data_IF_485843946073
#
_entry.id   IF_485843946073
#
_cell.length_a   1.000
_cell.length_b   1.000
_cell.length_c   1.000
_cell.angle_alpha   90.00
_cell.angle_beta   90.00
_cell.angle_gamma   90.00
#
_symmetry.space_group_name_H-M   'P 1'
#
loop_
_entity.id
_entity.type
_entity.pdbx_description
1 polymer ?
#
# COMPACT_ATOMS: atom_id res chain seq x y z
N UNK A 1 0.03 -7.14 -9.02
CA UNK A 1 -1.57 -6.72 -9.56
C UNK A 1 -1.70 -7.17 -10.86
N UNK A 2 -1.41 -8.62 -11.67
CA UNK A 2 -2.05 -9.06 -12.95
C UNK A 2 -3.40 -9.77 -12.77
N UNK A 3 -3.99 -9.62 -12.10
CA UNK A 3 -5.44 -10.55 -11.78
C UNK A 3 -6.47 -9.56 -10.84
N UNK A 4 -7.73 -9.81 -11.19
CA UNK A 4 -8.39 -8.96 -10.61
C UNK A 4 -8.76 -8.85 -8.81
N UNK A 5 -8.65 -7.63 -8.36
CA UNK A 5 -9.06 -7.68 -6.62
C UNK A 5 -9.78 -8.75 -6.15
N UNK A 6 -10.72 -8.56 -6.60
CA UNK A 6 -11.82 -9.66 -6.32
C UNK A 6 -11.40 -11.32 -6.56
N UNK A 7 -10.30 -11.33 -7.38
CA UNK A 7 -10.26 -12.71 -7.98
C UNK A 7 -9.81 -13.46 -6.56
N UNK A 8 -9.93 -15.22 -6.92
CA UNK A 8 -9.64 -16.07 -6.19
C UNK A 8 -8.26 -15.57 -5.13
N UNK A 9 -7.36 -15.16 -5.99
CA UNK A 9 -5.69 -14.90 -5.66
C UNK A 9 -5.83 -14.06 -4.42
N UNK A 10 -6.26 -13.11 -4.80
CA UNK A 10 -6.33 -12.14 -3.80
C UNK A 10 -7.19 -12.08 -2.94
N UNK A 11 -7.83 -12.64 -2.92
CA UNK A 11 -9.10 -13.39 -1.82
C UNK A 11 -8.81 -14.32 -0.64
N UNK A 12 -7.34 -15.05 -0.83
CA UNK A 12 -6.71 -15.69 0.06
C UNK A 12 -6.07 -14.60 0.60
N UNK A 13 -5.27 -14.24 0.50
CA UNK A 13 -4.89 -13.08 1.16
C UNK A 13 -5.50 -12.11 1.99
N UNK A 14 -6.70 -11.70 1.10
CA UNK A 14 -7.32 -10.93 2.40
C UNK A 14 -8.72 -12.07 3.76
N UNK A 15 -8.83 -13.09 2.88
CA UNK A 15 -9.10 -14.37 3.95
C UNK A 15 -8.13 -14.62 5.07
N UNK A 16 -6.96 -14.96 4.78
CA UNK A 16 -5.84 -14.78 5.79
C UNK A 16 -5.86 -13.85 6.82
N UNK A 17 -5.98 -12.30 6.22
CA UNK A 17 -6.06 -11.64 7.29
C UNK A 17 -7.72 -11.31 7.93
N UNK A 18 -8.35 -11.60 7.28
CA UNK A 18 -9.66 -12.58 7.97
C UNK A 18 -9.59 -13.07 9.16
N UNK A 19 -9.29 -14.53 9.10
CA UNK A 19 -9.06 -15.35 10.01
C UNK A 19 -7.99 -15.34 11.26
N UNK A 20 -7.21 -14.74 10.91
CA UNK A 20 -6.11 -14.13 12.00
C UNK A 20 -5.76 -12.77 12.66
N UNK A 21 -6.43 -12.35 13.32
CA UNK A 21 -6.60 -11.14 13.52
C UNK A 21 -5.18 -10.74 14.66
N UNK A 22 -4.57 -11.22 14.39
CA UNK A 22 -2.87 -10.88 14.88
C UNK A 22 -2.09 -10.85 13.81
N UNK A 23 -2.55 -10.90 12.08
CA UNK A 23 -1.99 -10.14 10.89
C UNK A 23 -2.19 -8.78 10.68
N UNK A 24 -1.12 -8.53 10.71
CA UNK A 24 -0.95 -6.93 9.69
C UNK A 24 -0.21 -6.60 8.65
N UNK A 25 -0.77 -5.79 7.62
CA UNK A 25 0.15 -5.48 6.35
C UNK A 25 0.31 -4.33 6.10
N UNK A 26 1.49 -4.01 5.43
CA UNK A 26 2.09 -2.92 4.75
C UNK A 26 1.30 -2.61 3.34
N UNK A 27 0.49 -1.77 3.39
CA UNK A 27 0.38 -1.63 1.69
C UNK A 27 0.87 -0.38 1.08
N UNK A 28 2.10 -0.95 1.09
CA UNK A 28 3.58 -0.24 0.40
C UNK A 28 4.12 -0.56 -0.62
N UNK A 29 5.13 -0.42 -1.52
CA UNK A 29 5.81 -0.62 -2.47
C UNK A 29 5.15 -1.18 -3.93
N UNK A 30 4.29 0.12 -4.10
CA UNK A 30 3.66 0.50 -5.43
C UNK A 30 4.63 0.26 -6.55
N UNK A 31 5.62 0.29 -6.66
CA UNK A 31 7.13 0.56 -7.49
C UNK A 31 7.27 -0.63 -7.79
N UNK A 32 7.12 -1.72 -6.90
CA UNK A 32 7.62 -3.31 -7.29
C UNK A 32 6.59 -4.32 -7.75
N UNK A 33 5.23 -3.63 -7.43
CA UNK A 33 4.33 -4.36 -7.84
C UNK A 33 3.68 -3.85 -8.94
N UNK A 34 3.29 -2.92 -9.16
CA UNK A 34 2.95 -2.06 -10.66
C UNK A 34 3.35 -3.15 -11.30
N UNK A 35 2.26 -3.41 -12.72
CA UNK A 35 2.86 -3.99 -13.83
C UNK A 35 2.41 -2.99 -15.22
N UNK A 36 1.53 -2.25 -15.17
CA UNK A 36 1.34 -1.54 -16.16
C UNK A 36 1.05 -0.25 -15.76
N UNK A 37 1.28 0.80 -14.52
CA UNK A 37 0.90 1.86 -14.07
C UNK A 37 2.71 2.66 -14.40
N UNK A 38 2.27 4.13 -15.12
CA UNK A 38 3.68 4.35 -14.97
C UNK A 38 4.69 4.65 -13.90
N UNK A 39 5.94 4.62 -13.76
CA UNK A 39 6.90 5.00 -12.41
C UNK A 39 6.75 6.24 -12.14
N UNK A 40 7.13 6.11 -11.00
CA UNK A 40 6.82 7.57 -10.00
C UNK A 40 7.87 8.58 -10.54
N UNK A 41 8.55 8.88 -11.49
CA UNK A 41 9.35 9.88 -12.08
C UNK A 41 8.82 11.00 -12.73
N UNK A 42 10.10 11.82 -13.10
CA UNK A 42 9.87 13.48 -13.29
C UNK A 42 8.41 13.91 -13.48
N UNK A 43 7.82 13.95 -11.98
CA UNK A 43 6.17 14.18 -11.81
C UNK A 43 5.19 14.06 -12.03
N UNK A 44 5.37 12.36 -12.64
CA UNK A 44 4.08 11.75 -12.61
C UNK A 44 3.27 10.99 -11.41
N UNK A 45 2.23 12.21 -11.61
CA UNK A 45 1.72 11.80 -9.78
C UNK A 45 0.62 10.53 -10.13
N UNK A 46 0.62 10.43 -11.23
CA UNK A 46 -0.94 8.89 -11.83
C UNK A 46 0.34 7.74 -11.84
N UNK A 47 1.25 7.40 -10.58
CA UNK A 47 2.02 6.66 -10.94
C UNK A 47 1.52 5.12 -10.16
N UNK A 48 2.02 4.07 -10.92
CA UNK A 48 1.48 2.98 -9.80
C UNK A 48 -0.32 2.27 -10.09
N UNK A 49 -1.01 3.31 -10.67
CA UNK A 49 -2.49 3.14 -10.22
C UNK A 49 -2.99 1.73 -10.58
N UNK A 50 -2.42 1.02 -10.79
CA UNK A 50 -3.35 -0.57 -10.94
C UNK A 50 -2.99 -1.17 -9.74
N UNK A 51 -1.85 -0.82 -8.92
CA UNK A 51 -2.10 -1.04 -7.40
C UNK A 51 -2.61 -0.33 -6.32
N UNK A 52 -3.10 0.54 -6.52
CA UNK A 52 -4.49 1.62 -5.79
C UNK A 52 -5.29 0.26 -5.02
N UNK A 53 -6.37 -0.35 -6.32
CA UNK A 53 -7.41 -1.12 -5.78
C UNK A 53 -7.22 -2.18 -4.87
N UNK A 54 -5.94 -2.66 -5.16
CA UNK A 54 -5.51 -3.59 -4.00
C UNK A 54 -5.14 -3.05 -2.54
N UNK A 55 -4.24 -2.22 -2.70
CA UNK A 55 -3.77 -1.27 -1.38
C UNK A 55 -5.37 -0.70 -0.79
N UNK A 56 -6.18 -0.22 -1.43
CA UNK A 56 -7.11 0.59 -0.82
C UNK A 56 -7.86 -0.41 -0.01
N UNK A 57 -8.38 -1.31 -0.75
CA UNK A 57 -9.31 -2.69 -0.61
C UNK A 57 -8.88 -2.95 0.79
N UNK A 58 -7.65 -3.06 0.97
CA UNK A 58 -6.74 -3.54 2.46
C UNK A 58 -7.27 -2.66 3.24
N UNK A 59 -7.13 -1.41 3.22
CA UNK A 59 -7.24 -0.09 3.91
C UNK A 59 -8.41 -0.01 4.51
N UNK A 60 -9.70 0.30 4.01
CA UNK A 60 -10.94 -0.10 4.17
C UNK A 60 -11.53 -1.21 5.06
N UNK A 61 -10.92 -2.54 4.32
CA UNK A 61 -11.30 -3.33 5.00
C UNK A 61 -10.83 -3.77 6.23
N UNK A 62 -9.45 -3.36 6.26
CA UNK A 62 -8.77 -3.46 7.54
C UNK A 62 -8.28 -2.76 8.11
N UNK A 63 -8.68 -1.47 8.64
CA UNK A 63 -8.16 0.00 9.36
C UNK A 63 -7.59 -0.10 10.21
N UNK A 64 -7.61 -0.72 11.34
CA UNK A 64 -6.83 -1.04 12.64
C UNK A 64 -5.63 -1.92 12.27
N UNK A 65 -5.41 -2.63 10.99
CA UNK A 65 -4.33 -3.70 10.89
C UNK A 65 -3.61 -3.42 9.60
N UNK A 66 -3.30 -2.38 9.47
CA UNK A 66 -2.68 -1.76 7.82
C UNK A 66 -1.78 -0.53 8.40
N UNK A 67 -0.31 -0.61 7.89
CA UNK A 67 0.45 0.67 7.79
C UNK A 67 1.46 0.38 6.70
N UNK A 68 1.88 1.84 6.84
CA UNK A 68 2.34 1.97 5.27
C UNK A 68 4.35 2.46 5.64
N UNK A 69 4.66 2.19 4.53
CA UNK A 69 6.17 2.75 4.29
C UNK A 69 6.79 3.20 3.23
N UNK A 70 7.86 3.81 2.87
CA UNK A 70 8.26 3.95 1.81
C UNK A 70 9.29 2.88 0.79
N UNK A 71 9.18 2.13 1.76
CA UNK A 71 10.76 1.04 1.11
C UNK A 71 12.37 1.71 0.92
N UNK A 72 12.45 2.64 1.38
CA UNK A 72 13.58 3.62 1.17
C UNK A 72 14.36 2.87 1.91
N UNK A 73 15.77 2.56 1.37
CA UNK A 73 16.74 2.81 0.42
C UNK A 73 15.95 2.07 -1.51
N UNK A 74 15.09 1.55 -1.24
CA UNK A 74 14.29 0.70 -2.69
C UNK A 74 15.29 -0.22 -3.13
N UNK A 75 16.22 -1.28 -1.57
CA UNK A 75 16.89 -2.56 -2.63
C UNK A 75 16.28 -3.08 -3.54
N UNK A 76 17.35 -3.75 -4.29
CA UNK A 76 17.24 -4.37 -5.11
C UNK A 76 16.19 -4.19 -6.41
N UNK A 77 15.53 -2.77 -6.35
CA UNK A 77 15.04 -2.22 -7.37
C UNK A 77 15.96 -1.50 -8.36
N UNK A 78 16.07 -2.41 -9.53
CA UNK A 78 16.98 -2.57 -10.48
C UNK A 78 16.41 -1.08 -12.20
N UNK A 79 15.23 -1.33 -12.17
CA UNK A 79 14.73 -0.50 -13.58
C UNK A 79 14.61 0.85 -13.13
N UNK A 80 14.17 1.57 -11.88
CA UNK A 80 14.41 2.98 -11.34
C UNK A 80 14.36 3.34 -10.38
N UNK A 81 14.73 4.14 -9.75
CA UNK A 81 14.90 4.78 -8.43
C UNK A 81 13.62 5.61 -8.51
N UNK A 82 12.17 5.06 -7.58
CA UNK A 82 11.31 6.46 -7.25
C UNK A 82 11.72 7.74 -6.86
N UNK A 83 11.08 8.50 -7.04
CA UNK A 83 10.48 9.82 -6.23
C UNK A 83 9.76 9.61 -5.04
N UNK A 84 10.86 9.53 -4.01
CA UNK A 84 9.75 9.32 -3.00
C UNK A 84 8.78 10.47 -2.38
N UNK A 85 8.87 11.43 -3.08
CA UNK A 85 7.71 12.52 -2.51
C UNK A 85 6.54 12.25 -3.20
N UNK A 86 6.66 11.44 -4.62
CA UNK A 86 5.55 11.24 -5.36
C UNK A 86 4.93 9.92 -4.59
N UNK A 87 5.80 9.01 -4.34
CA UNK A 87 5.24 7.77 -3.22
C UNK A 87 4.29 8.38 -1.84
N UNK A 88 4.68 9.54 -1.44
CA UNK A 88 4.15 9.69 -0.25
C UNK A 88 2.78 10.07 -0.92
N UNK A 89 2.53 10.86 -2.01
CA UNK A 89 1.63 11.43 -3.09
C UNK A 89 0.61 10.50 -2.95
N UNK A 90 1.08 9.27 -3.18
CA UNK A 90 0.23 7.58 -3.56
C UNK A 90 -0.80 7.42 -2.44
N UNK A 91 -0.71 8.05 -0.82
CA UNK A 91 -0.94 7.36 0.18
C UNK A 91 -2.44 8.10 0.14
N UNK A 92 -3.00 9.69 -0.46
CA UNK A 92 -4.32 9.91 -0.17
C UNK A 92 -5.29 8.77 -1.60
N UNK A 93 -4.56 7.82 -2.50
CA UNK A 93 -5.58 7.39 -3.13
C UNK A 93 -6.28 5.87 -2.44
N UNK A 94 -4.64 5.69 -1.55
CA UNK A 94 -5.07 4.22 -1.15
C UNK A 94 -5.91 4.61 0.43
N UNK A 95 -5.92 5.59 1.62
CA UNK A 95 -6.18 6.20 2.11
C UNK A 95 -7.13 7.48 1.91
N UNK A 96 -8.44 7.26 1.41
CA UNK A 96 -9.16 8.10 0.97
C UNK A 96 -9.68 9.35 1.79
N UNK A 97 -9.78 9.10 3.25
CA UNK A 97 -10.36 9.89 4.22
C UNK A 97 -8.95 10.24 5.42
N UNK A 98 -9.06 11.33 6.00
CA UNK A 98 -8.20 11.85 6.92
C UNK A 98 -7.91 11.09 8.13
N UNK A 99 -9.25 10.32 8.71
CA UNK A 99 -9.43 9.12 9.55
C UNK A 99 -8.20 7.84 9.06
N UNK A 100 -8.33 7.25 7.28
CA UNK A 100 -7.77 6.30 7.12
C UNK A 100 -6.20 6.56 7.27
N UNK A 101 -6.12 7.76 6.86
CA UNK A 101 -4.89 8.36 6.84
C UNK A 101 -4.16 8.39 8.05
N UNK A 102 -4.64 9.01 9.06
CA UNK A 102 -4.29 9.07 10.55
C UNK A 102 -4.56 7.56 10.83
N UNK A 103 -5.00 6.24 10.76
CA UNK A 103 -5.05 5.02 11.24
C UNK A 103 -3.69 4.70 10.65
N UNK A 104 -3.47 4.36 9.15
CA UNK A 104 -2.19 4.14 8.62
C UNK A 104 -1.27 4.50 8.93
N UNK A 105 -0.93 6.08 9.20
CA UNK A 105 0.95 6.46 9.79
C UNK A 105 0.79 7.08 11.11
N UNK A 106 -0.24 6.75 11.98
CA UNK A 106 -0.21 7.48 13.29
C UNK A 106 -0.45 6.21 14.04
N UNK A 107 -1.83 5.86 14.61
CA UNK A 107 -2.19 4.81 15.20
C UNK A 107 -1.51 3.47 15.10
N UNK A 108 -1.73 2.86 13.84
CA UNK A 108 -1.26 1.29 13.65
C UNK A 108 -0.14 1.17 13.93
N UNK A 109 0.76 2.34 13.36
CA UNK A 109 2.44 2.23 13.60
C UNK A 109 2.60 2.05 15.09
N UNK A 110 2.30 3.08 16.06
CA UNK A 110 2.16 3.71 17.34
C UNK A 110 2.17 2.54 18.11
N UNK A 111 0.71 1.48 17.97
CA UNK A 111 0.43 0.23 18.78
C UNK A 111 1.56 -0.71 18.12
N UNK A 112 1.92 -0.69 17.48
CA UNK A 112 2.97 -2.10 16.76
C UNK A 112 4.62 -1.71 17.54
N UNK A 113 4.76 -0.96 16.85
CA UNK A 113 6.34 -0.93 17.30
C UNK A 113 6.76 -0.12 19.10
N UNK A 114 5.32 1.03 19.34
CA UNK A 114 5.94 2.04 20.22
C UNK A 114 5.34 1.73 21.65
N UNK A 115 4.10 0.62 21.43
CA UNK A 115 3.49 0.51 22.79
C UNK A 115 3.76 -0.74 23.71
#
# INVERSE_FOLDING_TARGET
>A
VGKPVDGPQFGLFVKMMREHPDIWSKVSCPERLSVSGPPALNGEQQAYRDVVPFARHLVEAFPDRVLWGTDWPHPNLKDHMPDDGLLVDFIPSIAPTAELQHKLLVDNPNRLYWS
#
